data_IF_448628463935
#
_entry.id   IF_448628463935
#
_cell.length_a   1.000
_cell.length_b   1.000
_cell.length_c   1.000
_cell.angle_alpha   90.00
_cell.angle_beta   90.00
_cell.angle_gamma   90.00
#
_symmetry.space_group_name_H-M   'P 1'
#
loop_
_entity.id
_entity.type
_entity.pdbx_description
1 polymer ?
#
# COMPACT_ATOMS: atom_id res chain seq x y z
N UNK A 1 15.00 -78.67 -47.73
CA UNK A 1 16.42 -77.73 -48.26
C UNK A 1 16.18 -76.50 -48.77
N UNK A 2 16.42 -75.35 -48.18
CA UNK A 2 16.49 -73.95 -48.96
C UNK A 2 15.36 -73.31 -49.16
N UNK A 3 14.84 -72.46 -48.07
CA UNK A 3 14.43 -70.97 -47.99
C UNK A 3 14.90 -70.11 -48.63
N UNK A 4 14.24 -69.48 -49.91
CA UNK A 4 14.52 -67.97 -50.55
C UNK A 4 13.15 -67.46 -51.15
N UNK A 5 12.32 -66.31 -50.42
CA UNK A 5 12.39 -65.07 -50.99
C UNK A 5 11.29 -64.05 -50.16
N UNK A 6 12.37 -62.95 -49.37
CA UNK A 6 11.24 -61.89 -48.69
C UNK A 6 10.77 -61.31 -49.88
N UNK A 7 9.80 -60.85 -49.52
CA UNK A 7 9.23 -59.16 -50.29
C UNK A 7 8.71 -58.44 -49.55
N UNK A 8 9.09 -57.53 -48.62
CA UNK A 8 8.13 -56.32 -48.04
C UNK A 8 7.40 -55.30 -49.09
N UNK A 9 6.34 -55.20 -48.32
CA UNK A 9 5.82 -54.18 -49.34
C UNK A 9 4.37 -53.90 -48.33
N UNK A 10 4.07 -52.96 -47.11
CA UNK A 10 3.73 -51.56 -47.78
C UNK A 10 2.09 -51.47 -47.69
N UNK A 11 1.55 -50.75 -47.24
CA UNK A 11 0.32 -49.67 -47.25
C UNK A 11 -0.90 -49.60 -46.36
N UNK A 12 -0.79 -48.77 -45.03
CA UNK A 12 -1.78 -47.78 -44.85
C UNK A 12 -3.15 -48.04 -45.40
N UNK A 13 -3.90 -47.82 -43.85
CA UNK A 13 -4.88 -47.63 -43.07
C UNK A 13 -5.04 -47.58 -42.14
N UNK A 14 -5.14 -46.31 -41.10
CA UNK A 14 -6.73 -45.93 -40.77
C UNK A 14 -7.61 -46.50 -39.45
N UNK A 15 -7.00 -45.42 -38.33
CA UNK A 15 -8.51 -45.48 -37.43
C UNK A 15 -8.38 -44.95 -35.74
N UNK A 16 -7.94 -43.85 -35.58
CA UNK A 16 -7.95 -42.77 -34.34
C UNK A 16 -9.77 -42.95 -33.38
N UNK A 17 -9.78 -42.61 -32.49
CA UNK A 17 -9.23 -42.30 -30.90
C UNK A 17 -10.30 -42.73 -30.57
N UNK A 18 -9.87 -43.71 -29.05
CA UNK A 18 -10.81 -43.52 -27.45
C UNK A 18 -9.57 -43.92 -26.09
N UNK A 19 -9.74 -42.99 -25.48
CA UNK A 19 -9.78 -42.92 -23.88
C UNK A 19 -8.78 -44.06 -23.13
N UNK A 20 -7.67 -43.73 -23.27
CA UNK A 20 -7.01 -43.85 -22.34
C UNK A 20 -6.99 -42.90 -21.03
N UNK A 21 -8.20 -43.17 -19.89
CA UNK A 21 -8.18 -42.82 -18.55
C UNK A 21 -6.69 -42.57 -17.73
N UNK A 22 -5.61 -41.73 -17.96
CA UNK A 22 -4.83 -41.57 -17.10
C UNK A 22 -5.08 -41.92 -15.38
N UNK A 23 -4.94 -42.68 -14.72
CA UNK A 23 -4.97 -42.55 -13.71
C UNK A 23 -4.10 -41.99 -12.84
N UNK A 24 -4.60 -41.08 -12.08
CA UNK A 24 -3.86 -39.07 -11.29
C UNK A 24 -3.67 -40.88 -10.00
N UNK A 25 -2.02 -40.92 -9.66
CA UNK A 25 -1.99 -41.23 -8.37
C UNK A 25 -2.61 -40.69 -7.51
N UNK A 26 -3.00 -40.78 -6.84
CA UNK A 26 -3.52 -40.00 -5.30
C UNK A 26 -2.69 -39.94 -4.57
N UNK A 27 -1.49 -38.69 -4.74
CA UNK A 27 -0.33 -38.19 -3.45
C UNK A 27 -0.85 -38.19 -2.70
N UNK A 28 -1.75 -39.23 -1.57
CA UNK A 28 -1.80 -39.43 -0.27
C UNK A 28 -0.25 -39.01 0.45
N UNK A 29 -0.25 -37.26 0.88
CA UNK A 29 0.32 -36.82 1.73
C UNK A 29 0.03 -37.84 2.83
N UNK A 30 1.47 -38.45 3.17
CA UNK A 30 1.49 -39.30 4.18
C UNK A 30 2.03 -38.43 5.41
N UNK A 31 1.34 -37.56 5.76
CA UNK A 31 1.56 -37.06 7.11
C UNK A 31 1.98 -37.97 8.61
N UNK A 32 2.69 -38.17 8.44
CA UNK A 32 3.84 -39.00 8.95
C UNK A 32 4.03 -38.10 10.55
N UNK A 33 3.40 -37.93 11.17
CA UNK A 33 3.53 -36.99 12.39
C UNK A 33 3.88 -38.04 13.43
N UNK A 34 5.23 -38.21 13.89
CA UNK A 34 5.64 -39.41 15.09
C UNK A 34 4.20 -38.99 16.81
N UNK A 35 3.98 -40.04 16.63
CA UNK A 35 3.65 -40.10 17.92
C UNK A 35 3.58 -39.43 18.91
N UNK A 36 3.08 -38.10 19.28
CA UNK A 36 3.42 -37.39 20.63
C UNK A 36 3.63 -37.85 22.01
N UNK A 37 4.46 -37.95 22.27
CA UNK A 37 4.76 -38.30 24.10
C UNK A 37 4.41 -37.25 24.94
N UNK A 38 3.78 -37.68 25.95
CA UNK A 38 3.13 -37.03 27.28
C UNK A 38 4.31 -36.07 27.61
N UNK A 39 5.37 -36.32 27.44
CA UNK A 39 6.50 -35.19 27.98
C UNK A 39 6.54 -34.10 27.02
N UNK A 40 6.29 -34.23 25.48
CA UNK A 40 6.51 -33.53 24.61
C UNK A 40 5.51 -32.61 24.70
N UNK A 41 4.13 -32.83 24.96
CA UNK A 41 2.58 -32.00 25.29
C UNK A 41 2.81 -31.22 26.43
N UNK A 42 3.31 -31.53 27.48
CA UNK A 42 3.70 -30.61 28.30
C UNK A 42 5.10 -29.73 28.25
N UNK A 43 6.19 -29.88 27.71
CA UNK A 43 7.40 -29.03 27.25
C UNK A 43 7.47 -28.91 26.00
N UNK A 44 7.28 -27.44 25.94
CA UNK A 44 7.48 -26.96 24.43
C UNK A 44 8.61 -27.16 23.68
N UNK A 45 9.34 -27.63 22.43
CA UNK A 45 10.42 -28.07 22.02
C UNK A 45 11.45 -27.06 21.68
N UNK A 46 11.05 -25.67 22.00
CA UNK A 46 11.56 -24.59 21.83
C UNK A 46 10.90 -23.30 23.26
N UNK A 47 12.20 -23.77 24.05
CA UNK A 47 12.16 -22.49 25.08
C UNK A 47 12.38 -21.31 24.99
N UNK A 48 11.73 -20.79 24.19
CA UNK A 48 11.64 -19.24 23.70
C UNK A 48 11.91 -18.32 25.22
N UNK A 49 12.92 -17.56 24.88
CA UNK A 49 12.99 -16.36 26.02
C UNK A 49 11.72 -15.17 25.69
N UNK A 50 11.27 -15.56 26.99
CA UNK A 50 9.55 -13.72 26.47
C UNK A 50 10.39 -13.09 26.75
N UNK A 51 11.88 -12.25 26.89
CA UNK A 51 11.71 -10.99 26.47
C UNK A 51 12.11 -10.64 25.03
N UNK A 52 12.22 -11.64 24.24
CA UNK A 52 13.16 -11.59 22.91
C UNK A 52 11.72 -11.73 21.57
N UNK A 53 11.78 -9.98 20.91
CA UNK A 53 10.58 -9.83 20.51
C UNK A 53 10.40 -11.07 19.06
N UNK A 54 9.04 -10.92 18.88
CA UNK A 54 8.61 -11.67 17.42
C UNK A 54 9.27 -11.32 16.64
N UNK A 55 9.44 -12.29 15.66
CA UNK A 55 9.86 -12.27 14.55
C UNK A 55 8.88 -12.88 13.70
N UNK A 56 7.63 -13.15 14.18
CA UNK A 56 6.90 -14.29 13.21
C UNK A 56 5.74 -13.05 12.76
N UNK A 57 5.10 -13.58 11.50
CA UNK A 57 4.12 -12.47 10.82
C UNK A 57 2.82 -12.64 11.55
N UNK A 58 2.55 -11.55 11.88
CA UNK A 58 0.89 -11.51 12.09
C UNK A 58 1.09 -11.00 13.71
N UNK A 59 2.48 -10.96 14.46
CA UNK A 59 2.64 -10.55 15.71
C UNK A 59 2.73 -8.89 15.79
N UNK A 60 1.58 -8.31 16.80
CA UNK A 60 1.46 -6.93 16.97
C UNK A 60 2.61 -6.17 17.56
N UNK A 61 3.20 -6.84 18.25
CA UNK A 61 4.52 -6.68 19.02
C UNK A 61 5.81 -6.65 18.23
N UNK A 62 5.84 -7.21 16.61
CA UNK A 62 7.13 -7.27 16.21
C UNK A 62 7.01 -5.80 15.34
N UNK A 63 9.01 -5.84 15.27
CA UNK A 63 9.30 -4.15 14.87
C UNK A 63 8.67 -4.02 13.59
N UNK A 64 7.77 -3.27 13.41
CA UNK A 64 7.17 -2.91 12.00
C UNK A 64 8.29 -2.55 11.31
N UNK A 65 8.58 -3.36 10.10
CA UNK A 65 9.84 -2.53 9.18
C UNK A 65 9.32 -1.04 8.63
N UNK A 66 10.60 -0.76 8.56
CA UNK A 66 10.25 1.47 8.58
C UNK A 66 9.72 1.48 7.21
N UNK A 67 8.51 1.01 6.88
CA UNK A 67 8.53 1.21 5.09
C UNK A 67 7.69 2.78 5.45
N UNK A 68 8.36 4.03 5.73
CA UNK A 68 7.98 5.56 6.01
C UNK A 68 6.12 5.26 4.93
N UNK A 69 5.08 5.32 6.28
CA UNK A 69 3.74 5.95 5.19
C UNK A 69 4.09 6.91 5.08
N UNK A 70 4.67 7.68 5.25
CA UNK A 70 4.94 9.13 4.60
C UNK A 70 5.19 9.20 2.99
N UNK A 71 6.28 8.27 2.53
CA UNK A 71 5.88 7.97 0.81
C UNK A 71 4.62 7.90 0.22
N UNK A 72 3.48 6.91 0.46
CA UNK A 72 2.38 6.52 0.16
C UNK A 72 1.58 7.81 0.46
N UNK A 73 1.34 8.77 1.14
CA UNK A 73 0.97 9.90 1.99
C UNK A 73 0.99 11.06 1.12
N UNK A 74 2.66 10.86 0.34
CA UNK A 74 2.51 12.12 -1.21
C UNK A 74 1.75 11.85 -2.03
N UNK A 75 0.36 10.92 -2.37
CA UNK A 75 0.23 10.84 -3.73
C UNK A 75 -1.07 11.30 -3.98
N UNK A 76 -1.83 12.38 -3.02
CA UNK A 76 -2.84 12.91 -3.71
C UNK A 76 -3.37 14.29 -3.17
N UNK A 77 -2.22 15.34 -2.74
CA UNK A 77 -2.06 16.76 -2.07
C UNK A 77 -2.29 17.50 -3.42
N UNK A 78 -3.03 18.19 -3.86
CA UNK A 78 -3.21 19.13 -4.77
C UNK A 78 -3.43 20.55 -4.82
N UNK A 79 -2.75 21.13 -4.64
CA UNK A 79 -2.98 22.74 -3.94
C UNK A 79 -4.16 23.55 -4.83
N UNK A 80 -4.48 22.62 -5.85
CA UNK A 80 -5.38 23.79 -7.12
C UNK A 80 -6.82 23.51 -6.70
N UNK A 81 -6.88 22.53 -5.82
CA UNK A 81 -8.31 21.92 -5.04
C UNK A 81 -8.61 22.65 -3.64
N UNK A 82 -7.44 23.26 -3.23
CA UNK A 82 -7.83 24.11 -1.97
C UNK A 82 -8.62 25.44 -2.49
N UNK A 83 -9.57 25.94 -1.41
CA UNK A 83 -10.14 26.75 -1.53
C UNK A 83 -10.26 27.79 0.13
N UNK A 84 -10.08 29.07 0.03
CA UNK A 84 -9.85 29.94 1.57
C UNK A 84 -11.17 29.53 2.30
N UNK A 85 -11.22 29.04 3.14
CA UNK A 85 -12.32 29.35 4.26
C UNK A 85 -12.40 30.23 5.18
N UNK A 86 -10.90 31.06 5.69
CA UNK A 86 -11.15 31.97 6.51
C UNK A 86 -9.45 32.36 6.68
N UNK A 87 -9.24 33.95 7.15
CA UNK A 87 -8.26 34.53 8.03
C UNK A 87 -8.23 34.45 8.85
N UNK A 88 -7.57 34.34 10.21
CA UNK A 88 -7.66 34.91 11.33
C UNK A 88 -6.40 35.20 11.69
N UNK A 89 -6.19 37.06 12.28
CA UNK A 89 -5.21 37.09 12.57
C UNK A 89 -5.71 38.05 14.07
N UNK A 90 -4.71 37.19 14.89
CA UNK A 90 -4.18 37.50 16.37
C UNK A 90 -3.07 38.50 16.13
N UNK A 91 -2.81 39.32 17.80
CA UNK A 91 -2.38 40.21 18.00
C UNK A 91 -0.68 39.86 17.42
N UNK A 92 -0.61 38.75 17.68
CA UNK A 92 1.28 38.08 17.36
C UNK A 92 0.93 37.51 16.44
N UNK A 93 -0.01 36.77 15.57
CA UNK A 93 0.16 36.06 14.18
C UNK A 93 -1.07 36.27 13.31
N UNK A 94 -1.06 36.37 12.31
CA UNK A 94 -1.90 35.88 11.03
C UNK A 94 -1.75 34.28 10.68
N UNK A 95 -2.84 33.74 10.65
CA UNK A 95 -3.54 32.15 10.07
C UNK A 95 -4.23 32.35 9.10
N UNK A 96 -3.93 31.25 8.09
CA UNK A 96 -5.10 31.36 7.30
C UNK A 96 -5.89 29.51 7.11
N UNK A 97 -6.71 29.26 7.08
CA UNK A 97 -7.38 28.00 7.14
C UNK A 97 -7.98 27.72 5.43
N UNK A 98 -7.36 26.88 4.95
CA UNK A 98 -7.42 26.39 3.40
C UNK A 98 -8.27 24.94 3.78
N UNK A 99 -9.45 24.63 2.71
CA UNK A 99 -10.29 23.13 2.95
C UNK A 99 -9.73 23.00 1.41
N UNK A 100 -9.59 21.68 1.25
CA UNK A 100 -9.78 21.07 -0.42
C UNK A 100 -10.97 20.51 -0.57
N UNK A 101 -11.49 20.74 -1.86
CA UNK A 101 -12.90 21.09 -1.87
C UNK A 101 -13.18 19.03 -2.55
N UNK A 102 -12.14 18.66 -2.89
CA UNK A 102 -12.26 17.67 -3.41
C UNK A 102 -12.72 15.90 -1.62
N UNK A 103 -11.61 16.17 -0.74
CA UNK A 103 -11.81 15.47 0.29
C UNK A 103 -11.77 16.17 1.37
N UNK A 104 -12.31 17.53 1.39
CA UNK A 104 -12.78 18.63 3.00
C UNK A 104 -11.58 18.31 3.53
N UNK A 105 -10.50 17.88 3.54
CA UNK A 105 -9.56 18.28 4.54
C UNK A 105 -8.66 19.44 4.75
N UNK A 106 -8.75 19.68 6.02
CA UNK A 106 -8.16 21.36 6.50
C UNK A 106 -6.93 21.42 6.84
N UNK A 107 -6.22 22.39 5.85
CA UNK A 107 -5.05 23.16 6.20
C UNK A 107 -4.70 24.14 6.61
N UNK A 108 -3.57 24.52 7.47
CA UNK A 108 -3.65 25.94 8.35
C UNK A 108 -2.14 26.69 7.42
N UNK A 109 -2.61 27.72 6.93
CA UNK A 109 -1.09 28.23 6.63
C UNK A 109 -0.86 29.49 7.51
N UNK A 110 0.47 28.74 8.72
CA UNK A 110 0.85 29.66 9.65
C UNK A 110 2.67 29.87 9.38
N UNK A 111 3.01 31.03 9.49
CA UNK A 111 4.58 31.60 9.58
C UNK A 111 5.16 31.22 8.08
N UNK A 112 4.38 31.14 6.94
CA UNK A 112 4.66 30.66 6.04
C UNK A 112 4.63 29.29 5.66
N UNK A 113 4.25 28.77 6.25
CA UNK A 113 4.17 27.27 6.24
C UNK A 113 2.93 26.47 5.73
N UNK A 114 2.33 25.78 4.91
CA UNK A 114 0.91 25.20 5.20
C UNK A 114 1.22 23.53 6.26
N UNK A 115 0.60 23.83 7.19
CA UNK A 115 0.19 23.07 7.82
C UNK A 115 -1.50 21.81 7.48
N UNK A 116 -0.63 20.38 7.94
CA UNK A 116 -1.71 19.47 7.48
C UNK A 116 -3.12 19.39 8.85
N UNK A 117 -3.93 18.76 8.87
CA UNK A 117 -4.35 18.36 10.44
C UNK A 117 -3.95 17.94 11.70
N UNK A 118 -2.88 17.39 11.07
CA UNK A 118 -1.97 16.92 12.28
C UNK A 118 -0.74 17.92 12.59
N UNK A 119 -1.24 19.14 12.31
CA UNK A 119 0.08 19.90 12.58
C UNK A 119 1.73 19.94 11.98
N UNK A 120 1.21 19.17 10.86
CA UNK A 120 2.85 18.64 10.50
C UNK A 120 2.48 19.30 9.35
N UNK A 121 3.99 19.75 8.95
CA UNK A 121 4.56 20.81 7.32
C UNK A 121 4.16 19.88 6.49
N UNK A 122 3.57 20.00 5.59
CA UNK A 122 3.53 19.76 3.75
C UNK A 122 4.79 20.32 3.81
N UNK A 123 5.54 19.33 2.53
CA UNK A 123 6.81 19.42 1.89
C UNK A 123 6.05 20.27 0.89
N UNK A 124 7.34 20.86 0.14
CA UNK A 124 7.52 21.43 -1.03
C UNK A 124 6.13 22.51 -0.81
N UNK A 125 5.35 22.92 -0.07
CA UNK A 125 4.56 24.17 -0.34
C UNK A 125 4.70 25.00 0.69
N UNK A 126 4.85 26.36 0.37
CA UNK A 126 5.11 27.83 1.33
C UNK A 126 3.85 28.39 0.61
N UNK A 127 3.63 29.45 1.86
CA UNK A 127 2.33 30.97 1.19
C UNK A 127 2.63 31.93 2.39
N UNK A 128 2.21 33.22 1.40
CA UNK A 128 2.34 34.28 2.25
C UNK A 128 0.38 34.52 2.31
N UNK A 129 -0.32 35.29 3.71
CA UNK A 129 -0.94 35.81 3.35
C UNK A 129 -1.13 37.54 3.54
N UNK A 130 -2.08 37.98 2.53
CA UNK A 130 -2.33 39.38 1.70
C UNK A 130 -3.06 39.91 1.82
N UNK A 131 -3.66 40.54 3.40
CA UNK A 131 -4.93 41.51 3.39
C UNK A 131 -6.05 40.07 3.10
N UNK A 132 -6.82 39.93 2.55
CA UNK A 132 -7.93 38.81 2.31
C UNK A 132 -7.36 37.67 1.46
N UNK A 133 -6.20 38.07 0.69
CA UNK A 133 -5.89 36.78 -0.13
C UNK A 133 -4.80 36.29 0.36
N UNK A 134 -4.46 34.90 0.13
CA UNK A 134 -3.48 33.91 0.21
C UNK A 134 -2.98 33.29 -1.02
N UNK A 135 -1.74 33.91 -0.76
CA UNK A 135 -1.16 33.41 -1.96
C UNK A 135 0.17 32.23 -1.78
N UNK A 136 -0.26 30.79 -2.30
CA UNK A 136 0.54 29.59 -2.14
C UNK A 136 1.34 29.62 -3.29
N UNK A 137 2.93 29.50 -2.97
CA UNK A 137 3.88 28.67 -3.93
C UNK A 137 4.35 27.44 -3.42
N UNK A 138 4.36 26.66 -4.42
CA UNK A 138 4.95 25.54 -4.74
C UNK A 138 6.29 25.34 -5.16
N UNK A 139 6.75 23.99 -4.86
CA UNK A 139 8.48 23.80 -5.12
C UNK A 139 9.30 24.06 -6.94
N UNK A 140 7.61 23.99 -7.44
CA UNK A 140 7.98 24.01 -9.11
C UNK A 140 7.77 25.75 -9.31
N UNK A 141 7.62 26.47 -8.32
CA UNK A 141 7.87 27.94 -8.04
C UNK A 141 5.91 28.24 -8.93
N UNK A 142 5.07 27.76 -9.24
CA UNK A 142 3.89 27.33 -9.47
C UNK A 142 3.47 28.70 -8.32
N UNK A 143 2.55 29.44 -8.98
CA UNK A 143 2.32 30.53 -7.73
C UNK A 143 0.33 30.68 -7.51
N UNK A 144 -0.54 30.26 -6.83
CA UNK A 144 -1.76 30.24 -6.77
C UNK A 144 -2.06 31.08 -6.01
N UNK A 145 -3.23 32.07 -6.72
CA UNK A 145 -3.64 33.40 -5.72
C UNK A 145 -4.83 32.30 -4.68
N UNK A 146 -5.60 32.61 -3.48
CA UNK A 146 -7.04 32.43 -3.37
C UNK A 146 -7.67 33.13 -2.47
N UNK A 147 -9.04 33.71 -2.76
CA UNK A 147 -9.46 35.03 -2.30
C UNK A 147 -10.83 34.67 -1.60
N UNK A 148 -10.80 35.55 -0.46
CA UNK A 148 -11.85 34.48 0.08
C UNK A 148 -13.28 34.91 -0.29
N UNK A 149 -14.09 33.79 -0.66
CA UNK A 149 -14.94 34.11 -1.19
C UNK A 149 -16.37 34.13 -0.46
N UNK A 150 -16.92 35.70 -0.69
CA UNK A 150 -17.84 36.30 0.45
C UNK A 150 -18.88 35.52 -0.10
N UNK A 151 -19.58 34.25 0.54
CA UNK A 151 -20.71 33.61 -0.34
C UNK A 151 -22.06 34.15 0.40
N UNK A 152 -22.71 35.07 -0.04
CA UNK A 152 -23.72 35.73 -0.33
C UNK A 152 -24.64 34.30 -0.48
N UNK A 153 -25.50 34.50 0.59
CA UNK A 153 -26.45 33.05 0.75
C UNK A 153 -27.44 33.45 1.46
#
# INVERSE_FOLDING_TARGET
MKIKNTIVFLCLALIAPAAARAQVPAAGVGVSTPALTVEQVYRPANTRDPLKISTVFGDEHSPKSRASVSDLSRSTFSVYNLFLTGIMEDSRSKEAMLADNATGLIYILKGGKLLDSKRKQVPGVSGVIKGKQVVLMTEDKKVQQLNLHETEK
#
